data_IF_815650044108
#
_entry.id   IF_815650044108
#
_cell.length_a   1.000
_cell.length_b   1.000
_cell.length_c   1.000
_cell.angle_alpha   90.00
_cell.angle_beta   90.00
_cell.angle_gamma   90.00
#
_symmetry.space_group_name_H-M   'P 1'
#
loop_
_entity.id
_entity.type
_entity.pdbx_description
1 polymer ?
#
# COMPACT_ATOMS: atom_id res chain seq x y z
N UNK A 1 2.52 -4.81 -13.58
CA UNK A 1 2.43 -3.82 -12.76
C UNK A 1 3.01 -3.87 -11.26
N UNK A 2 3.80 -3.65 -10.51
CA UNK A 2 4.08 -4.09 -9.04
C UNK A 2 2.85 -3.92 -8.00
N UNK A 3 2.29 -2.32 -8.46
CA UNK A 3 1.24 -1.68 -7.19
C UNK A 3 -0.19 -2.57 -7.46
N UNK A 4 -0.14 -2.85 -9.09
CA UNK A 4 -1.44 -3.73 -9.34
C UNK A 4 -1.72 -4.88 -9.26
N UNK A 5 0.01 -5.82 -8.51
CA UNK A 5 -0.17 -7.00 -7.67
C UNK A 5 -0.27 -6.94 -6.24
N UNK A 6 0.34 -5.53 -5.58
CA UNK A 6 0.32 -5.59 -4.27
C UNK A 6 -1.19 -5.44 -3.80
N UNK A 7 -2.10 -4.43 -4.97
CA UNK A 7 -3.14 -4.39 -4.76
C UNK A 7 -4.24 -5.46 -4.90
N UNK A 8 -3.74 -6.62 -5.15
CA UNK A 8 -4.44 -7.94 -5.05
C UNK A 8 -3.94 -9.22 -4.48
N UNK A 9 -2.76 -9.48 -4.03
CA UNK A 9 -2.11 -10.15 -3.30
C UNK A 9 -2.05 -9.50 -1.56
N UNK A 10 -1.67 -8.16 -1.01
CA UNK A 10 -1.50 -8.43 0.31
C UNK A 10 -3.71 -7.44 0.70
N UNK A 11 -3.88 -7.64 1.78
CA UNK A 11 -4.77 -7.40 1.94
C UNK A 11 -5.03 -6.05 2.41
N UNK A 12 -3.83 -5.51 3.12
CA UNK A 12 -3.78 -3.74 3.77
C UNK A 12 -3.36 -2.88 2.35
N UNK A 13 -2.73 -3.73 1.37
CA UNK A 13 -2.78 -2.52 0.13
C UNK A 13 -3.81 -2.63 -0.50
N UNK A 14 -4.84 -3.63 -0.56
CA UNK A 14 -5.86 -3.40 -1.34
C UNK A 14 -6.99 -2.38 -0.33
N UNK A 15 -7.33 -3.06 0.93
CA UNK A 15 -8.15 -1.84 1.97
C UNK A 15 -7.92 -0.39 1.79
N UNK A 16 -6.37 0.29 1.54
CA UNK A 16 -6.26 0.93 1.04
C UNK A 16 -6.22 1.83 -0.19
N UNK A 17 -6.18 1.00 -1.06
CA UNK A 17 -6.66 1.16 -2.24
C UNK A 17 -8.33 1.62 -2.50
N UNK A 18 -8.89 0.72 -1.61
CA UNK A 18 -10.20 0.84 -1.62
C UNK A 18 -10.99 1.96 -0.97
N UNK A 19 -10.24 2.53 0.01
CA UNK A 19 -10.35 3.46 0.88
C UNK A 19 -10.25 4.70 0.06
N UNK A 20 -9.20 4.57 -1.03
CA UNK A 20 -9.18 5.81 -1.63
C UNK A 20 -10.46 6.36 -2.72
N UNK A 21 -10.73 4.96 -3.25
CA UNK A 21 -11.48 4.95 -4.45
C UNK A 21 -13.34 5.13 -3.40
N UNK A 22 -13.38 5.09 -1.79
CA UNK A 22 -14.46 5.63 -1.39
C UNK A 22 -14.41 6.91 -1.32
N UNK A 23 -12.93 7.64 -1.42
CA UNK A 23 -13.05 9.08 -0.84
C UNK A 23 -12.70 9.59 -2.59
N UNK A 24 -13.64 9.44 -3.61
CA UNK A 24 -14.27 9.20 -5.40
C UNK A 24 -12.59 10.28 -5.67
N UNK A 25 -11.19 9.51 -5.22
CA UNK A 25 -10.01 9.80 -6.13
C UNK A 25 -9.99 8.91 -7.42
N UNK A 26 -8.96 9.56 -8.08
CA UNK A 26 -9.49 8.55 -9.51
C UNK A 26 -7.96 7.56 -9.64
N UNK A 27 -8.67 6.42 -10.22
CA UNK A 27 -8.20 5.07 -10.04
C UNK A 27 -6.66 5.05 -9.93
N UNK A 28 -5.78 5.72 -11.26
CA UNK A 28 -4.54 6.10 -10.94
C UNK A 28 -3.73 6.58 -9.89
N UNK A 29 -4.00 7.76 -9.36
CA UNK A 29 -3.93 8.69 -8.13
C UNK A 29 -4.01 7.55 -7.27
N UNK A 30 -5.53 6.42 -6.53
CA UNK A 30 -4.97 5.58 -6.02
C UNK A 30 -3.58 4.41 -6.28
N UNK A 31 -3.26 3.86 -7.54
CA UNK A 31 -2.79 3.19 -7.66
C UNK A 31 -1.14 3.55 -7.22
N UNK A 32 -0.81 5.16 -7.75
CA UNK A 32 0.27 5.72 -7.48
C UNK A 32 0.58 6.02 -6.14
N UNK A 33 -0.76 6.36 -5.22
CA UNK A 33 -0.41 6.21 -3.73
C UNK A 33 0.23 4.52 -2.87
N UNK A 34 -0.55 3.79 -3.78
CA UNK A 34 0.24 2.28 -3.25
C UNK A 34 1.63 2.39 -3.64
N UNK A 35 2.00 2.51 -5.14
CA UNK A 35 3.24 2.61 -5.62
C UNK A 35 3.91 3.41 -4.40
N UNK A 36 3.57 4.38 -4.49
CA UNK A 36 4.44 5.24 -3.30
C UNK A 36 4.93 4.74 -2.07
N UNK A 37 3.47 3.76 -1.02
CA UNK A 37 3.48 3.57 -0.01
C UNK A 37 5.16 2.09 -0.17
N UNK A 38 4.88 1.43 -1.27
CA UNK A 38 5.35 0.43 -1.66
C UNK A 38 7.27 0.82 -1.44
N UNK A 39 7.40 1.98 -2.40
CA UNK A 39 8.81 2.52 -2.59
C UNK A 39 9.21 2.54 -1.12
N UNK A 40 8.65 3.01 -0.11
CA UNK A 40 8.59 3.49 1.18
C UNK A 40 8.86 2.31 1.86
N UNK A 41 8.05 1.08 1.87
CA UNK A 41 8.72 -0.08 2.49
C UNK A 41 10.05 -0.57 1.97
N UNK A 42 10.48 -0.48 0.40
CA UNK A 42 11.50 -1.07 -0.05
C UNK A 42 12.93 -0.60 0.93
N UNK A 43 13.12 1.13 0.71
CA UNK A 43 13.96 1.79 1.33
C UNK A 43 13.78 1.14 2.90
N UNK A 44 12.73 1.13 3.85
CA UNK A 44 12.76 0.83 5.19
C UNK A 44 13.29 -0.54 5.32
N UNK A 45 13.36 -1.65 4.59
CA UNK A 45 14.07 -2.91 4.48
C UNK A 45 14.94 -2.36 4.27
N UNK A 46 15.78 -1.94 3.19
CA UNK A 46 17.41 -1.60 2.88
C UNK A 46 17.99 -0.59 4.26
N UNK A 47 16.96 0.06 5.01
CA UNK A 47 17.85 0.49 6.04
C UNK A 47 17.74 0.16 7.25
N UNK A 48 16.81 -0.58 7.47
CA UNK A 48 16.91 -1.30 8.93
C UNK A 48 16.81 -2.85 9.00
N UNK A 49 17.28 -3.19 7.76
CA UNK A 49 17.00 -4.94 7.36
C UNK A 49 16.45 -5.49 7.96
N UNK A 50 15.10 -5.22 8.29
CA UNK A 50 13.48 -5.68 9.15
C UNK A 50 13.05 -6.07 7.66
N UNK A 51 12.43 -7.43 8.07
CA UNK A 51 11.42 -7.53 6.95
C UNK A 51 10.31 -6.79 6.85
N UNK A 52 10.00 -7.17 5.20
CA UNK A 52 8.06 -6.56 5.11
C UNK A 52 7.13 -6.74 6.12
N UNK A 53 6.53 -6.05 6.42
CA UNK A 53 5.26 -6.08 7.98
C UNK A 53 4.77 -4.90 7.16
N UNK A 54 3.63 -5.53 6.51
CA UNK A 54 2.33 -4.50 5.90
C UNK A 54 1.43 -3.79 6.90
N UNK A 55 1.30 -4.02 8.31
CA UNK A 55 0.88 -3.53 9.07
C UNK A 55 1.78 -2.37 9.95
N UNK A 56 2.76 -2.00 9.30
CA UNK A 56 3.80 -0.88 9.72
C UNK A 56 3.53 -0.46 8.58
N UNK A 57 3.20 -0.28 7.20
CA UNK A 57 3.15 0.57 6.25
C UNK A 57 1.83 0.96 6.45
N UNK A 58 0.89 0.65 6.68
CA UNK A 58 -0.21 1.05 6.73
C UNK A 58 -1.12 1.13 8.09
N UNK A 59 -0.91 2.20 9.11
CA UNK A 59 -1.19 2.19 10.21
C UNK A 59 -2.71 2.33 10.71
N UNK A 60 -3.18 3.08 9.63
CA UNK A 60 -4.70 3.65 9.18
C UNK A 60 -6.00 2.78 9.10
N UNK A 61 -5.73 1.97 8.43
CA UNK A 61 -6.26 1.27 7.30
C UNK A 61 -6.96 -0.23 8.57
N UNK A 62 -7.95 -0.07 9.19
CA UNK A 62 -8.57 -0.72 9.37
C UNK A 62 -9.15 -1.98 8.22
N UNK A 63 -9.05 -2.72 8.67
CA UNK A 63 -9.53 -4.45 7.71
C UNK A 63 -10.72 -4.86 8.25
N UNK A 64 -11.73 -4.58 7.22
CA UNK A 64 -12.93 -5.51 7.61
C UNK A 64 -13.03 -6.41 8.15
#
# INVERSE_FOLDING_TARGET
MPALVASRCDPHAKAFFESLLARKKARLQALIAVARKLLHAIYGIFRTGLKYEGTKLFPKITLP
#
